data_IF_584588782741
#
_entry.id   IF_584588782741
#
_cell.length_a   1.000
_cell.length_b   1.000
_cell.length_c   1.000
_cell.angle_alpha   90.00
_cell.angle_beta   90.00
_cell.angle_gamma   90.00
#
_symmetry.space_group_name_H-M   'P 1'
#
loop_
_entity.id
_entity.type
_entity.pdbx_description
1 polymer ?
#
# COMPACT_ATOMS: atom_id res chain seq x y z
N UNK A 1 19.40 25.03 28.83
CA UNK A 1 19.12 23.52 28.31
C UNK A 1 17.93 23.66 27.41
N UNK A 2 18.11 24.11 26.38
CA UNK A 2 16.32 24.33 25.60
C UNK A 2 16.48 22.79 25.00
N UNK A 3 14.77 22.61 25.63
CA UNK A 3 14.30 21.21 25.67
C UNK A 3 13.70 21.93 23.97
N UNK A 4 14.64 21.43 22.90
CA UNK A 4 13.70 21.09 21.64
C UNK A 4 12.70 19.98 21.60
N UNK A 5 11.44 20.77 22.23
CA UNK A 5 9.94 20.08 22.00
C UNK A 5 9.35 19.29 20.97
N UNK A 6 9.99 19.68 19.62
CA UNK A 6 9.75 19.04 18.51
C UNK A 6 10.97 18.74 17.87
N UNK A 7 11.41 17.60 17.37
CA UNK A 7 12.98 17.24 16.47
C UNK A 7 12.60 17.80 14.87
N UNK A 8 11.83 18.96 14.83
CA UNK A 8 11.94 19.34 13.53
C UNK A 8 12.99 20.14 13.21
N UNK A 9 14.13 19.90 11.38
CA UNK A 9 14.56 20.80 11.58
C UNK A 9 14.12 21.18 9.50
N UNK A 10 14.37 22.22 9.38
CA UNK A 10 13.78 23.36 8.68
C UNK A 10 14.81 22.51 7.51
N UNK A 11 16.21 23.01 7.89
CA UNK A 11 17.55 22.49 6.69
C UNK A 11 17.26 21.18 6.10
N UNK A 12 17.44 19.78 7.05
CA UNK A 12 16.63 18.51 6.38
C UNK A 12 15.34 18.16 5.89
N UNK A 13 14.57 19.02 6.46
CA UNK A 13 13.29 18.79 5.57
C UNK A 13 13.20 19.56 4.28
N UNK A 14 13.96 20.48 3.88
CA UNK A 14 14.25 21.05 2.65
C UNK A 14 15.18 20.45 2.19
N UNK A 15 16.37 19.71 2.18
CA UNK A 15 17.19 19.15 1.96
C UNK A 15 16.05 17.43 0.96
N UNK A 16 15.39 17.00 2.25
CA UNK A 16 14.83 15.63 1.14
C UNK A 16 13.71 16.08 0.28
N UNK A 17 12.91 17.64 0.61
CA UNK A 17 11.65 18.09 -0.10
C UNK A 17 12.35 18.32 -1.50
N UNK A 18 13.64 18.59 -1.44
CA UNK A 18 14.23 19.24 -2.56
C UNK A 18 14.40 17.40 -3.97
N UNK A 19 14.58 16.93 -3.07
CA UNK A 19 14.68 15.76 -3.99
C UNK A 19 13.48 14.94 -4.43
N UNK A 20 12.41 14.53 -3.70
CA UNK A 20 10.76 14.44 -3.48
C UNK A 20 10.10 14.94 -4.16
N UNK A 21 10.56 15.84 -4.37
CA UNK A 21 9.26 17.31 -4.73
C UNK A 21 8.84 16.81 -6.84
N UNK A 22 9.61 16.39 -7.16
CA UNK A 22 9.25 16.06 -8.60
C UNK A 22 7.99 14.81 -9.00
N UNK A 23 8.28 13.82 -7.61
CA UNK A 23 7.57 12.80 -7.99
C UNK A 23 6.05 13.43 -7.63
N UNK A 24 5.84 14.28 -6.78
CA UNK A 24 5.03 15.16 -5.81
C UNK A 24 4.42 15.62 -7.21
N UNK A 25 4.99 16.42 -8.13
CA UNK A 25 4.50 16.72 -9.20
C UNK A 25 3.64 16.04 -10.08
N UNK A 26 4.57 14.98 -10.30
CA UNK A 26 3.97 13.83 -11.12
C UNK A 26 2.85 13.21 -10.73
N UNK A 27 2.90 12.79 -9.35
CA UNK A 27 1.52 12.03 -8.82
C UNK A 27 0.17 13.31 -9.19
N UNK A 28 0.80 14.51 -8.69
CA UNK A 28 -0.29 15.67 -8.80
C UNK A 28 -1.09 15.15 -10.40
N UNK A 29 -0.12 15.43 -10.97
CA UNK A 29 -0.28 15.32 -12.89
C UNK A 29 -1.23 14.18 -12.92
N UNK A 30 -0.92 12.71 -12.59
CA UNK A 30 -1.72 11.36 -13.14
C UNK A 30 -2.77 11.66 -12.39
N UNK A 31 -2.67 12.25 -10.87
CA UNK A 31 -4.23 12.31 -10.44
C UNK A 31 -5.27 13.30 -10.86
N UNK A 32 -4.41 14.18 -11.14
CA UNK A 32 -5.46 14.86 -12.17
C UNK A 32 -6.33 15.11 -13.38
N UNK A 33 -5.48 13.76 -13.82
CA UNK A 33 -5.93 13.16 -15.14
C UNK A 33 -6.88 12.25 -15.13
N UNK A 34 -6.93 11.65 -13.48
CA UNK A 34 -7.95 10.47 -13.52
C UNK A 34 -8.67 11.07 -12.79
N UNK A 35 -9.00 11.91 -11.70
CA UNK A 35 -10.50 12.69 -10.96
C UNK A 35 -10.44 13.71 -11.42
N UNK A 36 -10.21 14.70 -11.51
CA UNK A 36 -10.48 15.95 -12.48
C UNK A 36 -11.21 16.02 -13.58
N UNK A 37 -10.40 15.46 -14.30
CA UNK A 37 -10.74 14.80 -15.70
C UNK A 37 -11.98 14.46 -15.80
N UNK A 38 -12.15 13.13 -14.91
CA UNK A 38 -13.37 12.34 -15.03
C UNK A 38 -14.61 13.08 -14.74
N UNK A 39 -14.39 13.68 -13.75
CA UNK A 39 -15.95 14.96 -13.29
C UNK A 39 -16.07 15.60 -14.43
N UNK A 40 -14.94 16.71 -14.90
CA UNK A 40 -15.31 17.43 -15.93
C UNK A 40 -16.21 16.69 -17.15
N UNK A 41 -15.74 15.27 -17.50
CA UNK A 41 -15.89 14.25 -18.54
C UNK A 41 -17.46 14.16 -18.17
N UNK A 42 -18.07 13.85 -17.47
CA UNK A 42 -19.44 13.78 -16.91
C UNK A 42 -20.59 14.86 -16.89
N UNK A 43 -19.72 16.29 -16.40
CA UNK A 43 -20.27 17.96 -17.01
C UNK A 43 -20.32 17.66 -18.17
N UNK A 44 -19.28 17.76 -19.21
CA UNK A 44 -19.38 17.42 -20.56
C UNK A 44 -20.34 16.51 -21.09
N UNK A 45 -20.45 15.43 -20.60
CA UNK A 45 -21.21 14.55 -21.21
C UNK A 45 -23.07 15.06 -21.11
N UNK A 46 -23.11 15.31 -19.92
CA UNK A 46 -24.36 16.09 -19.55
C UNK A 46 -24.76 17.30 -19.99
N UNK A 47 -24.15 18.25 -20.37
CA UNK A 47 -23.39 19.61 -21.36
C UNK A 47 -24.59 19.31 -22.70
N UNK A 48 -23.98 18.10 -23.51
CA UNK A 48 -24.14 17.54 -24.88
C UNK A 48 -25.88 17.25 -24.56
N UNK A 49 -25.74 16.52 -23.55
CA UNK A 49 -27.62 16.09 -23.41
C UNK A 49 -28.76 17.28 -23.12
N UNK A 50 -27.67 17.83 -22.35
CA UNK A 50 -29.28 19.15 -22.26
C UNK A 50 -29.63 20.03 -23.14
N UNK A 51 -28.69 20.67 -24.34
CA UNK A 51 -28.80 20.89 -25.49
C UNK A 51 -29.84 20.36 -26.28
N UNK A 52 -30.16 19.01 -26.07
CA UNK A 52 -31.07 18.60 -27.18
C UNK A 52 -32.67 18.25 -26.36
N UNK A 53 -32.83 18.54 -24.80
CA UNK A 53 -33.85 18.45 -24.41
C UNK A 53 -34.55 19.69 -24.47
N UNK A 54 -36.19 19.48 -24.88
CA UNK A 54 -37.01 20.35 -24.69
C UNK A 54 -38.17 20.79 -23.56
N UNK A 55 -37.87 19.27 -22.77
CA UNK A 55 -39.33 19.36 -21.98
C UNK A 55 -38.58 19.21 -20.51
N UNK A 56 -39.12 20.22 -19.57
CA UNK A 56 -38.67 20.44 -18.51
C UNK A 56 -38.68 18.69 -17.22
N UNK A 57 -39.63 17.98 -17.73
CA UNK A 57 -39.79 16.43 -17.10
C UNK A 57 -38.10 15.87 -17.44
N UNK A 58 -37.79 15.93 -18.65
CA UNK A 58 -36.46 15.50 -18.79
C UNK A 58 -35.47 16.14 -18.26
N UNK A 59 -35.40 17.54 -18.53
CA UNK A 59 -34.42 18.05 -17.51
C UNK A 59 -34.09 16.92 -16.22
N UNK A 60 -35.33 17.07 -15.32
CA UNK A 60 -35.26 16.61 -14.10
C UNK A 60 -34.41 15.17 -14.19
N UNK A 61 -35.17 14.30 -15.01
CA UNK A 61 -34.09 13.24 -14.98
C UNK A 61 -32.54 13.51 -15.21
N UNK A 62 -32.11 14.57 -16.26
CA UNK A 62 -30.74 14.53 -16.40
C UNK A 62 -30.10 14.87 -15.37
N UNK A 63 -30.90 16.09 -14.44
CA UNK A 63 -30.24 16.65 -13.39
C UNK A 63 -29.75 15.26 -12.43
N UNK A 64 -30.69 14.33 -12.39
CA UNK A 64 -30.69 13.44 -11.49
C UNK A 64 -29.14 12.25 -11.96
N UNK A 65 -29.55 12.29 -13.45
CA UNK A 65 -28.64 11.09 -13.84
C UNK A 65 -26.95 12.01 -14.09
N UNK A 66 -26.84 12.96 -13.70
CA UNK A 66 -25.47 13.43 -14.01
C UNK A 66 -25.07 13.64 -12.07
N UNK A 67 -25.87 13.65 -10.77
CA UNK A 67 -25.87 13.83 -9.64
C UNK A 67 -25.20 12.00 -9.34
N UNK A 68 -25.99 11.40 -10.67
CA UNK A 68 -25.67 9.82 -9.94
C UNK A 68 -23.99 9.65 -10.41
N UNK A 69 -24.20 10.16 -11.42
CA UNK A 69 -22.51 9.85 -12.44
C UNK A 69 -21.53 10.68 -11.68
N UNK A 70 -21.57 11.43 -10.78
CA UNK A 70 -20.67 12.17 -10.15
C UNK A 70 -20.02 11.39 -9.08
N UNK A 71 -22.02 11.00 -7.92
CA UNK A 71 -21.21 9.95 -7.26
C UNK A 71 -20.74 9.05 -7.40
N UNK A 72 -21.13 8.49 -8.88
CA UNK A 72 -20.53 6.92 -8.72
C UNK A 72 -18.69 7.71 -9.43
N UNK A 73 -18.33 8.59 -9.74
CA UNK A 73 -16.95 8.78 -9.80
C UNK A 73 -16.28 9.07 -8.46
N UNK A 74 -16.58 9.46 -7.89
CA UNK A 74 -16.52 9.19 -6.55
C UNK A 74 -16.28 8.57 -5.18
N UNK A 75 -17.36 7.40 -5.45
CA UNK A 75 -17.55 5.94 -4.71
C UNK A 75 -17.17 5.34 -5.43
N UNK A 76 -16.78 4.77 -6.41
CA UNK A 76 -15.74 3.91 -7.38
C UNK A 76 -14.34 4.33 -7.68
N UNK A 77 -13.59 4.12 -6.98
CA UNK A 77 -11.91 4.54 -7.43
C UNK A 77 -11.16 3.38 -8.76
N UNK A 78 -11.77 4.22 -9.66
CA UNK A 78 -11.31 2.99 -11.19
C UNK A 78 -10.50 3.84 -11.72
N UNK A 79 -9.56 3.82 -12.73
CA UNK A 79 -8.63 4.11 -13.28
C UNK A 79 -7.25 4.09 -12.82
N UNK A 80 -6.49 5.03 -12.59
CA UNK A 80 -5.11 4.90 -12.22
C UNK A 80 -4.93 5.43 -10.87
N UNK A 81 -6.05 6.00 -9.88
CA UNK A 81 -5.73 6.47 -8.53
C UNK A 81 -5.65 5.14 -7.66
N UNK A 82 -5.94 4.40 -8.16
CA UNK A 82 -5.73 2.98 -6.85
C UNK A 82 -4.28 2.67 -6.81
N UNK A 83 -3.59 2.27 -8.27
CA UNK A 83 -2.61 2.46 -8.23
C UNK A 83 -1.40 3.67 -7.94
N UNK A 84 -1.75 4.54 -7.91
CA UNK A 84 -1.10 5.89 -7.41
C UNK A 84 -1.54 5.68 -6.11
N UNK A 85 -2.44 5.32 -4.81
CA UNK A 85 -2.16 5.15 -3.29
C UNK A 85 -1.61 3.99 -3.15
N UNK A 86 -1.40 3.29 -4.26
CA UNK A 86 -0.52 1.89 -3.84
C UNK A 86 0.62 2.05 -3.90
N UNK A 87 0.96 2.75 -5.26
CA UNK A 87 2.95 2.58 -5.31
C UNK A 87 3.52 4.23 -5.33
N UNK A 88 3.04 5.29 -4.98
CA UNK A 88 3.20 6.52 -4.77
C UNK A 88 3.97 6.71 -3.43
N UNK A 89 3.20 6.18 -2.03
CA UNK A 89 3.92 6.02 -0.92
C UNK A 89 4.82 5.12 -0.85
N UNK A 90 5.15 4.07 -1.54
CA UNK A 90 6.12 3.45 -1.48
C UNK A 90 7.40 4.06 -2.24
N UNK A 91 7.47 4.27 -3.14
CA UNK A 91 8.33 5.24 -4.06
C UNK A 91 9.22 6.69 -2.98
N UNK A 92 8.28 6.82 -2.73
CA UNK A 92 8.72 8.15 -1.58
C UNK A 92 9.56 7.58 -0.26
N UNK A 93 9.11 6.40 0.32
CA UNK A 93 10.08 6.29 1.29
C UNK A 93 11.09 6.05 0.65
N UNK A 94 11.24 4.87 -0.40
CA UNK A 94 12.54 4.18 -1.18
C UNK A 94 13.32 4.92 -1.41
N UNK A 95 12.75 6.32 -1.54
CA UNK A 95 13.51 7.79 -2.30
C UNK A 95 14.20 8.39 -0.82
N UNK A 96 13.67 8.46 -0.19
CA UNK A 96 14.08 8.91 1.08
C UNK A 96 14.84 8.45 2.07
N UNK A 97 14.89 7.01 1.94
CA UNK A 97 15.84 6.07 2.60
C UNK A 97 17.09 5.44 1.59
N UNK A 98 16.39 5.66 0.95
CA UNK A 98 17.48 4.86 -0.67
C UNK A 98 18.82 5.92 -1.18
N UNK A 99 18.74 7.20 -0.75
CA UNK A 99 19.45 8.28 -0.55
C UNK A 99 20.33 7.88 0.48
N UNK A 100 20.50 7.57 1.60
CA UNK A 100 20.99 7.35 2.93
C UNK A 100 22.05 6.60 2.55
N UNK A 101 21.22 5.27 2.27
CA UNK A 101 22.22 3.84 1.82
C UNK A 101 23.07 4.16 0.87
N UNK A 102 22.89 5.09 -0.26
CA UNK A 102 23.72 5.07 -1.37
C UNK A 102 25.03 5.86 -1.57
N UNK A 103 24.44 7.39 -0.41
CA UNK A 103 25.65 8.03 -0.47
C UNK A 103 26.91 7.77 0.68
N UNK A 104 26.40 6.54 1.74
CA UNK A 104 26.85 6.39 2.76
C UNK A 104 26.92 6.97 4.10
N UNK A 105 26.09 8.00 3.86
CA UNK A 105 25.82 8.94 4.29
C UNK A 105 25.10 8.59 6.19
N UNK A 106 24.67 7.40 6.10
CA UNK A 106 24.88 6.85 7.91
C UNK A 106 26.10 6.90 8.23
N UNK A 107 27.09 6.64 8.09
CA UNK A 107 28.59 6.33 8.51
C UNK A 107 28.94 8.27 8.50
N UNK A 108 28.36 9.00 8.23
CA UNK A 108 28.73 10.26 7.82
C UNK A 108 27.44 10.96 9.30
N UNK A 109 26.41 10.00 9.65
CA UNK A 109 25.28 10.42 10.67
C UNK A 109 25.53 10.95 11.95
N UNK A 110 26.64 9.91 12.05
CA UNK A 110 27.89 10.14 13.38
C UNK A 110 28.35 10.99 13.53
N UNK A 111 28.81 11.77 12.47
CA UNK A 111 29.83 13.44 12.18
C UNK A 111 28.89 14.17 12.10
N UNK A 112 27.45 13.96 11.81
CA UNK A 112 26.13 14.99 11.61
C UNK A 112 25.86 15.54 13.12
N UNK A 113 25.12 16.99 12.66
CA UNK A 113 24.73 17.67 14.56
C UNK A 113 23.33 17.19 14.24
N UNK A 114 23.12 16.33 13.90
CA UNK A 114 21.34 16.06 14.09
C UNK A 114 21.32 14.83 14.61
N UNK A 115 20.62 14.20 15.48
CA UNK A 115 20.13 12.91 16.06
C UNK A 115 18.75 11.81 14.95
N UNK A 116 19.28 10.81 15.31
CA UNK A 116 18.69 9.74 14.65
C UNK A 116 17.11 10.09 14.56
N UNK A 117 16.75 10.52 15.90
CA UNK A 117 15.57 11.02 16.14
C UNK A 117 15.24 12.08 14.94
N UNK A 118 15.32 13.10 15.10
CA UNK A 118 15.23 14.42 14.57
C UNK A 118 15.38 14.15 12.58
N UNK A 119 16.50 12.68 12.56
CA UNK A 119 16.53 12.40 10.88
C UNK A 119 14.97 12.05 10.41
N UNK A 120 14.55 10.84 11.23
CA UNK A 120 13.68 9.98 11.15
C UNK A 120 12.19 10.72 11.24
N UNK A 121 12.24 11.44 11.71
CA UNK A 121 10.99 12.79 12.25
C UNK A 121 10.63 13.04 10.85
N UNK A 122 11.79 14.33 10.27
CA UNK A 122 12.06 14.89 9.25
C UNK A 122 11.61 13.96 8.04
N UNK A 123 12.30 12.65 7.83
CA UNK A 123 11.55 11.89 6.90
C UNK A 123 10.21 11.66 6.69
N UNK A 124 9.10 10.93 7.95
CA UNK A 124 8.31 11.25 8.42
C UNK A 124 7.45 12.24 7.48
N UNK A 125 7.67 13.38 8.00
CA UNK A 125 7.05 14.46 7.37
C UNK A 125 7.16 14.89 6.60
N UNK A 126 8.23 14.71 5.57
CA UNK A 126 8.99 14.86 3.94
C UNK A 126 7.67 13.53 3.44
N UNK A 127 7.39 12.75 3.98
CA UNK A 127 6.66 11.92 3.25
C UNK A 127 5.33 12.19 3.25
N UNK A 128 5.03 12.70 4.62
CA UNK A 128 3.41 13.24 4.74
C UNK A 128 3.07 14.24 3.95
N UNK A 129 4.59 15.05 4.23
CA UNK A 129 3.57 16.49 3.29
C UNK A 129 3.69 15.97 1.25
N UNK A 130 4.62 14.74 0.69
CA UNK A 130 4.48 15.11 -0.60
C UNK A 130 3.28 14.01 -0.63
N UNK A 131 2.63 13.16 0.02
CA UNK A 131 1.62 12.30 -0.01
C UNK A 131 0.19 13.44 0.23
N UNK A 132 0.08 14.52 0.89
CA UNK A 132 -0.49 15.79 1.61
C UNK A 132 -0.87 16.28 0.01
N UNK A 133 -0.01 16.83 -0.42
CA UNK A 133 -0.02 17.91 -1.48
C UNK A 133 -0.73 17.33 -2.69
N UNK A 134 -0.69 15.99 -3.53
CA UNK A 134 -0.72 16.08 -4.58
C UNK A 134 -2.50 15.88 -4.46
N UNK A 135 -3.34 15.20 -3.38
CA UNK A 135 -4.44 15.28 -3.08
C UNK A 135 -5.39 16.25 -2.46
N UNK A 136 -4.73 17.42 -1.86
CA UNK A 136 -5.11 18.69 -1.51
C UNK A 136 -5.25 19.55 -3.11
N UNK A 137 -4.68 19.48 -3.77
CA UNK A 137 -4.23 20.19 -5.35
C UNK A 137 -5.09 20.04 -5.83
N UNK A 138 -5.60 18.48 -6.03
CA UNK A 138 -6.36 18.11 -6.80
C UNK A 138 -8.22 17.97 -6.46
N UNK A 139 -8.20 17.93 -4.91
CA UNK A 139 -9.29 18.53 -4.59
C UNK A 139 -9.53 19.92 -4.40
N UNK A 140 -8.92 20.75 -4.44
CA UNK A 140 -9.24 22.49 -5.18
C UNK A 140 -9.73 22.10 -5.77
N UNK A 141 -8.90 21.82 -7.11
CA UNK A 141 -9.41 21.45 -8.65
C UNK A 141 -10.51 21.30 -8.95
N UNK A 142 -10.84 19.60 -8.35
CA UNK A 142 -12.47 19.20 -7.97
C UNK A 142 -13.55 20.60 -7.55
N UNK A 143 -12.86 21.32 -6.37
CA UNK A 143 -14.08 21.85 -5.66
C UNK A 143 -14.38 23.24 -6.93
N UNK A 144 -13.28 24.17 -7.52
CA UNK A 144 -13.56 24.84 -8.56
C UNK A 144 -14.81 24.59 -9.67
N UNK A 145 -14.33 23.30 -10.06
CA UNK A 145 -15.19 22.35 -11.09
C UNK A 145 -16.49 22.86 -10.52
N UNK A 146 -16.78 22.01 -9.55
CA UNK A 146 -18.00 21.63 -9.03
C UNK A 146 -18.72 22.94 -8.24
N UNK A 147 -18.22 24.06 -7.79
CA UNK A 147 -18.98 25.25 -7.46
C UNK A 147 -18.88 25.97 -8.91
N UNK A 148 -18.66 25.80 -9.98
CA UNK A 148 -18.99 26.51 -11.22
C UNK A 148 -20.49 25.81 -11.82
N UNK A 149 -20.89 24.92 -11.60
CA UNK A 149 -22.00 24.05 -12.07
C UNK A 149 -23.18 24.33 -11.08
N UNK A 150 -24.26 24.98 -11.96
CA UNK A 150 -24.81 24.82 -11.58
C UNK A 150 -26.16 24.10 -10.59
N UNK A 151 -25.78 22.94 -10.81
CA UNK A 151 -26.62 21.64 -10.49
C UNK A 151 -25.58 21.08 -9.65
N UNK A 152 -24.39 21.08 -9.47
CA UNK A 152 -23.52 20.44 -8.77
C UNK A 152 -23.01 21.26 -7.38
N UNK A 153 -23.04 22.41 -7.12
CA UNK A 153 -22.98 23.07 -6.19
C UNK A 153 -23.46 22.66 -4.87
N UNK A 154 -24.41 21.68 -4.86
CA UNK A 154 -24.70 21.37 -3.53
C UNK A 154 -23.98 20.63 -2.29
N UNK A 155 -24.02 20.89 -1.25
CA UNK A 155 -23.24 20.24 -0.01
C UNK A 155 -23.21 18.78 -0.21
N UNK A 156 -24.21 18.06 -0.85
CA UNK A 156 -23.18 16.34 -0.99
C UNK A 156 -22.11 16.29 -1.59
N UNK A 157 -22.32 17.39 -2.70
CA UNK A 157 -20.72 16.95 -3.73
C UNK A 157 -19.49 17.48 -3.35
N UNK A 158 -20.03 18.84 -2.11
CA UNK A 158 -18.96 18.57 -1.62
C UNK A 158 -18.51 17.88 -0.38
N UNK A 159 -18.76 17.22 0.50
CA UNK A 159 -18.50 16.05 1.33
C UNK A 159 -18.24 14.87 0.68
N UNK A 160 -18.64 14.66 -0.84
CA UNK A 160 -17.84 13.23 -1.45
C UNK A 160 -16.41 13.96 -1.99
N UNK A 161 -16.29 15.40 -2.31
CA UNK A 161 -15.04 15.71 -2.41
C UNK A 161 -13.84 15.44 -1.06
N UNK A 162 -14.33 16.26 -0.34
CA UNK A 162 -13.62 15.75 1.43
C UNK A 162 -13.50 14.75 1.88
N UNK A 163 -14.60 13.53 1.68
CA UNK A 163 -14.11 12.38 1.62
C UNK A 163 -13.37 11.12 0.92
N UNK A 164 -13.70 11.75 -0.64
CA UNK A 164 -12.50 11.39 -1.30
C UNK A 164 -10.91 11.54 -1.00
N UNK A 165 -10.64 12.87 -0.72
CA UNK A 165 -9.61 13.67 -0.41
C UNK A 165 -9.29 12.50 0.84
N UNK A 166 -9.53 12.63 1.84
CA UNK A 166 -9.46 12.31 3.56
C UNK A 166 -9.05 10.07 3.13
N UNK A 167 -10.31 9.79 2.30
CA UNK A 167 -9.93 8.59 2.21
C UNK A 167 -8.79 7.90 1.51
N UNK A 168 -8.27 8.71 0.56
CA UNK A 168 -6.95 8.64 -0.38
C UNK A 168 -5.75 9.00 0.54
N UNK A 169 -5.93 9.93 1.20
CA UNK A 169 -4.82 10.91 2.23
C UNK A 169 -4.38 9.66 3.57
N UNK A 170 -5.72 8.84 4.11
CA UNK A 170 -5.09 8.28 4.82
C UNK A 170 -4.78 7.13 4.62
N UNK A 171 -5.21 6.33 3.54
CA UNK A 171 -4.78 4.82 2.97
C UNK A 171 -3.26 5.23 2.28
N UNK A 172 -2.85 6.06 1.62
CA UNK A 172 -1.72 6.53 1.50
C UNK A 172 -0.74 6.53 2.72
N UNK A 173 -0.87 6.97 3.73
CA UNK A 173 -0.30 7.12 5.07
C UNK A 173 -0.16 5.91 5.33
N UNK A 174 -1.28 5.45 5.64
CA UNK A 174 -0.90 3.44 6.09
C UNK A 174 -0.43 2.19 5.18
N UNK A 175 0.05 2.64 3.85
CA UNK A 175 1.03 2.11 2.94
C UNK A 175 2.19 2.64 3.23
N UNK A 176 2.64 4.11 3.33
CA UNK A 176 3.75 4.79 3.61
C UNK A 176 4.10 3.81 4.85
N UNK A 177 3.41 3.70 6.25
CA UNK A 177 3.88 3.88 7.47
C UNK A 177 4.39 2.19 7.15
N UNK A 178 3.15 1.29 6.41
CA UNK A 178 4.09 0.19 6.17
C UNK A 178 5.54 0.08 5.29
N UNK A 179 5.52 0.78 4.32
CA UNK A 179 6.57 0.71 3.61
C UNK A 179 7.89 1.20 4.61
N UNK A 180 7.06 1.99 5.70
CA UNK A 180 8.29 2.72 6.70
C UNK A 180 9.31 1.30 7.62
N UNK A 181 8.26 0.39 7.59
CA UNK A 181 8.62 -0.50 8.40
C UNK A 181 10.00 -1.38 7.22
N UNK A 182 9.32 -1.84 6.51
CA UNK A 182 10.09 -2.52 5.70
C UNK A 182 11.46 -1.95 5.39
N UNK A 183 11.55 -0.50 4.93
CA UNK A 183 12.92 0.30 4.77
C UNK A 183 13.52 0.72 5.91
N UNK A 184 13.52 0.54 7.18
CA UNK A 184 14.29 0.26 8.62
C UNK A 184 14.46 -1.04 8.66
N UNK A 185 13.84 -2.00 8.14
CA UNK A 185 14.16 -3.56 8.44
C UNK A 185 15.62 -3.78 7.00
N UNK A 186 15.64 -3.27 5.76
CA UNK A 186 16.32 -3.64 4.54
C UNK A 186 17.63 -2.98 4.75
N UNK A 187 18.59 -3.21 4.23
CA UNK A 187 19.92 -2.43 4.17
C UNK A 187 20.10 -1.65 2.89
N UNK A 188 19.52 -2.35 1.63
CA UNK A 188 19.48 -1.89 0.12
C UNK A 188 17.79 -2.07 0.34
N UNK A 189 17.96 -0.96 -1.54
CA UNK A 189 16.61 -0.05 -1.79
C UNK A 189 15.60 -1.33 -2.44
N UNK A 190 16.43 -2.72 -3.47
CA UNK A 190 15.63 -3.35 -3.67
C UNK A 190 15.20 -4.55 -2.59
N UNK A 191 15.91 -4.96 -1.62
CA UNK A 191 15.12 -5.37 -0.10
C UNK A 191 13.98 -4.65 0.20
N UNK A 192 13.97 -3.85 0.23
CA UNK A 192 13.03 -2.90 0.54
C UNK A 192 11.62 -3.18 -0.41
N UNK A 193 11.65 -2.80 -1.68
CA UNK A 193 10.61 -2.61 -2.84
C UNK A 193 10.00 -4.56 -2.87
N UNK A 194 11.08 -5.19 -2.94
CA UNK A 194 10.70 -6.85 -2.53
C UNK A 194 9.60 -6.79 -1.23
N UNK A 195 10.27 -6.78 -0.41
CA UNK A 195 9.35 -7.20 0.99
C UNK A 195 8.49 -6.80 0.94
N UNK A 196 8.45 -5.01 0.70
CA UNK A 196 6.97 -4.30 1.03
C UNK A 196 5.84 -4.75 0.25
N UNK A 197 6.27 -5.05 -1.05
CA UNK A 197 5.60 -5.75 -2.00
C UNK A 197 4.65 -6.79 -1.68
N UNK A 198 5.61 -7.89 -1.36
CA UNK A 198 5.49 -9.53 -0.76
C UNK A 198 4.45 -8.93 0.20
N UNK A 199 4.75 -8.48 1.27
CA UNK A 199 4.25 -8.29 2.26
C UNK A 199 2.68 -7.49 2.43
N UNK A 200 2.16 -6.47 1.16
CA UNK A 200 1.03 -6.52 1.37
C UNK A 200 0.19 -6.85 0.89
N UNK A 201 0.41 -7.45 -0.19
CA UNK A 201 -0.33 -8.95 -1.13
C UNK A 201 -0.59 -9.97 0.06
N UNK A 202 0.50 -9.96 0.93
CA UNK A 202 0.89 -11.75 1.70
C UNK A 202 -0.55 -11.83 2.70
N UNK A 203 -1.37 -11.07 3.04
CA UNK A 203 -2.48 -11.39 4.34
C UNK A 203 -4.01 -11.56 3.47
N UNK A 204 -3.49 -11.08 2.07
CA UNK A 204 -5.21 -11.57 0.90
C UNK A 204 -4.32 -12.70 0.32
N UNK A 205 -3.16 -12.90 -0.18
CA UNK A 205 -2.54 -14.32 -0.94
C UNK A 205 -2.54 -15.50 0.06
N UNK A 206 -2.27 -15.53 1.41
CA UNK A 206 -2.56 -16.43 1.94
C UNK A 206 -3.86 -16.76 2.17
N UNK A 207 -4.92 -15.89 2.45
CA UNK A 207 -5.89 -16.67 2.80
C UNK A 207 -6.59 -17.21 1.48
N UNK A 208 -6.17 -17.10 0.34
CA UNK A 208 -6.47 -17.33 -1.56
C UNK A 208 -5.76 -19.33 -0.88
N UNK A 209 -4.81 -19.03 -0.86
CA UNK A 209 -3.64 -20.04 -0.69
C UNK A 209 -4.29 -21.41 0.11
N UNK A 210 -4.91 -21.39 1.45
CA UNK A 210 -5.33 -21.54 2.23
C UNK A 210 -6.90 -22.48 1.95
N UNK A 211 -7.09 -21.58 1.07
CA UNK A 211 -8.30 -21.57 0.89
C UNK A 211 -8.75 -23.05 -0.70
N UNK A 212 -7.60 -22.67 -1.25
CA UNK A 212 -7.23 -23.63 -2.67
C UNK A 212 -6.53 -25.10 -1.86
N UNK A 213 -5.99 -25.05 -1.09
CA UNK A 213 -5.42 -26.01 -0.19
C UNK A 213 -6.20 -27.07 0.89
N UNK A 214 -7.73 -26.65 0.92
CA UNK A 214 -8.55 -27.25 1.34
C UNK A 214 -9.50 -27.90 0.70
N UNK A 215 -9.29 -26.74 -0.53
CA UNK A 215 -10.55 -27.48 -1.10
C UNK A 215 -10.29 -29.38 -1.90
N UNK A 216 -9.06 -29.78 -2.00
CA UNK A 216 -8.69 -30.69 -2.11
C UNK A 216 -9.17 -32.08 -0.73
N UNK A 217 -8.81 -31.83 0.08
CA UNK A 217 -9.32 -32.33 1.44
C UNK A 217 -10.98 -31.96 1.88
N UNK A 218 -11.64 -31.65 0.75
CA UNK A 218 -12.80 -31.72 1.09
C UNK A 218 -13.07 -32.84 -0.07
N UNK A 219 -12.28 -33.29 -1.06
CA UNK A 219 -12.53 -34.62 -1.79
C UNK A 219 -12.33 -35.99 -0.82
N UNK A 220 -11.74 -35.51 -0.36
CA UNK A 220 -11.56 -36.38 1.26
C UNK A 220 -12.08 -36.78 2.29
N UNK A 221 -12.87 -35.91 2.97
CA UNK A 221 -13.91 -36.07 4.19
C UNK A 221 -14.84 -35.12 3.61
N UNK A 222 -16.05 -35.81 3.81
CA UNK A 222 -17.52 -35.07 3.96
C UNK A 222 -17.20 -34.39 5.23
N UNK A 223 -17.58 -32.82 5.56
CA UNK A 223 -17.16 -32.29 6.31
C UNK A 223 -17.54 -30.75 6.27
N UNK A 224 -19.07 -30.64 6.05
CA UNK A 224 -19.07 -29.06 5.77
C UNK A 224 -18.82 -27.87 7.09
N UNK A 225 -18.74 -27.96 8.53
CA UNK A 225 -18.57 -27.62 8.95
C UNK A 225 -17.30 -26.59 9.60
N UNK A 226 -16.05 -27.36 8.93
CA UNK A 226 -14.71 -26.91 9.05
C UNK A 226 -14.95 -26.29 7.78
N UNK A 227 -14.83 -26.29 6.71
CA UNK A 227 -14.37 -25.43 5.82
C UNK A 227 -15.53 -23.87 6.16
N UNK A 228 -16.74 -23.99 6.10
CA UNK A 228 -17.99 -22.85 6.14
C UNK A 228 -16.89 -21.76 7.71
N UNK A 229 -16.36 -22.72 8.77
CA UNK A 229 -15.77 -21.91 9.98
C UNK A 229 -14.11 -21.39 9.05
N UNK A 230 -13.23 -21.75 8.64
CA UNK A 230 -11.93 -21.45 7.49
C UNK A 230 -12.70 -20.50 6.71
N UNK A 231 -13.59 -20.56 6.40
CA UNK A 231 -14.46 -19.70 4.88
C UNK A 231 -14.72 -18.26 5.91
N UNK A 232 -15.15 -17.92 6.94
CA UNK A 232 -15.26 -17.18 7.52
C UNK A 232 -14.19 -16.41 8.36
N UNK A 233 -12.84 -17.55 8.57
CA UNK A 233 -11.71 -16.65 9.47
C UNK A 233 -10.68 -15.96 8.11
N UNK A 234 -11.32 -17.01 6.42
CA UNK A 234 -10.36 -16.00 5.84
C UNK A 234 -10.98 -14.98 4.92
N UNK A 235 -12.29 -14.72 5.34
CA UNK A 235 -13.02 -13.65 4.68
C UNK A 235 -12.53 -12.16 5.94
N UNK A 236 -12.75 -12.68 6.89
CA UNK A 236 -12.04 -12.08 8.64
C UNK A 236 -10.88 -11.17 7.38
N UNK A 237 -9.56 -12.10 7.46
CA UNK A 237 -8.53 -12.06 6.78
C UNK A 237 -8.53 -11.32 5.64
N UNK A 238 -9.16 -11.40 4.81
CA UNK A 238 -8.91 -10.59 3.86
C UNK A 238 -9.38 -9.10 3.85
N UNK A 239 -10.64 -8.77 4.83
CA UNK A 239 -10.49 -7.67 4.78
C UNK A 239 -9.69 -6.74 5.88
N UNK A 240 -8.53 -7.59 6.36
CA UNK A 240 -7.46 -6.86 6.73
C UNK A 240 -6.23 -6.32 5.95
N UNK A 241 -6.21 -6.82 4.50
CA UNK A 241 -5.68 -6.75 3.66
C UNK A 241 -5.58 -5.19 3.51
N UNK A 242 -4.57 -4.57 3.42
CA UNK A 242 -3.66 -3.36 2.62
C UNK A 242 -4.82 -2.95 1.39
N UNK A 243 -4.93 -3.62 0.84
CA UNK A 243 -5.24 -3.84 -0.95
C UNK A 243 -6.78 -3.54 -0.80
N UNK A 244 -7.24 -3.89 0.35
CA UNK A 244 -8.69 -3.92 0.23
C UNK A 244 -9.56 -2.64 0.81
N UNK A 245 -9.10 -1.92 1.56
CA UNK A 245 -8.94 -0.56 1.85
C UNK A 245 -8.70 0.63 0.63
N UNK A 246 -8.18 0.25 -0.66
CA UNK A 246 -7.92 0.74 -1.69
C UNK A 246 -9.04 0.91 -2.69
N UNK A 247 -9.87 0.05 -2.21
CA UNK A 247 -11.11 -0.10 -3.56
C UNK A 247 -12.52 0.96 -2.77
N UNK A 248 -12.81 0.88 -1.71
CA UNK A 248 -13.57 1.77 -0.96
C UNK A 248 -13.71 1.52 0.82
N UNK A 249 -13.17 2.45 1.28
CA UNK A 249 -13.36 2.89 3.25
C UNK A 249 -15.24 2.74 3.51
N UNK A 250 -15.93 1.63 3.73
CA UNK A 250 -17.64 1.72 3.55
C UNK A 250 -17.50 2.48 5.54
N UNK A 251 -17.12 2.57 6.41
CA UNK A 251 -17.40 2.79 7.68
C UNK A 251 -16.39 4.00 8.13
N UNK A 252 -16.41 4.67 8.96
CA UNK A 252 -15.64 5.94 9.85
C UNK A 252 -14.93 5.31 10.47
N UNK A 253 -15.46 4.07 11.14
CA UNK A 253 -14.17 3.38 11.49
C UNK A 253 -13.68 2.12 11.17
N UNK A 254 -13.60 1.74 9.85
CA UNK A 254 -12.42 1.45 9.85
C UNK A 254 -11.29 2.43 9.47
N UNK A 255 -11.67 3.89 8.76
CA UNK A 255 -10.95 4.89 8.99
C UNK A 255 -9.98 5.55 10.19
N UNK A 256 -10.79 4.89 11.35
CA UNK A 256 -10.33 4.94 12.51
C UNK A 256 -9.32 4.20 12.81
N UNK A 257 -9.81 2.86 12.23
CA UNK A 257 -8.62 1.55 12.57
C UNK A 257 -7.43 2.05 11.89
N UNK A 258 -7.21 2.31 10.68
CA UNK A 258 -6.61 2.44 9.71
C UNK A 258 -5.50 3.57 9.77
N UNK A 259 -5.86 4.70 10.96
CA UNK A 259 -4.99 5.85 11.29
C UNK A 259 -4.22 5.39 12.48
N UNK A 260 -4.90 4.44 13.87
CA UNK A 260 -4.29 3.76 14.85
C UNK A 260 -3.27 3.04 13.78
N UNK A 261 -3.51 1.83 13.02
CA UNK A 261 -2.42 1.53 12.52
C UNK A 261 -1.33 1.95 11.60
N UNK A 262 -1.41 3.01 11.41
CA UNK A 262 -0.68 3.64 10.74
C UNK A 262 0.02 4.38 11.95
N UNK A 263 -0.06 5.25 12.99
CA UNK A 263 0.53 5.77 13.84
C UNK A 263 1.69 4.42 14.32
N UNK A 264 0.71 3.33 14.79
CA UNK A 264 1.60 2.28 15.11
C UNK A 264 2.85 1.53 14.39
N UNK A 265 2.21 2.06 13.20
CA UNK A 265 3.57 1.32 12.42
C UNK A 265 4.72 2.16 11.89
N UNK A 266 4.34 3.59 12.08
CA UNK A 266 5.30 4.41 12.75
C UNK A 266 6.24 4.31 13.82
N UNK A 267 5.77 4.55 14.65
CA UNK A 267 6.28 3.59 16.15
C UNK A 267 7.15 2.79 16.02
N UNK A 268 6.35 1.83 15.59
CA UNK A 268 7.10 0.50 15.09
C UNK A 268 8.54 0.47 14.47
N UNK A 269 8.70 1.48 13.59
CA UNK A 269 9.36 1.43 12.22
C UNK A 269 10.43 2.43 13.00
N UNK A 270 10.10 3.17 14.00
CA UNK A 270 11.12 4.47 14.74
C UNK A 270 11.87 3.54 15.80
N UNK A 271 11.33 2.72 16.35
CA UNK A 271 12.38 1.79 17.65
C UNK A 271 13.18 0.87 16.59
N UNK A 272 12.61 0.45 15.26
CA UNK A 272 13.69 -0.81 14.57
C UNK A 272 14.90 0.36 14.18
N UNK A 273 14.30 1.72 13.70
CA UNK A 273 15.36 2.71 13.18
C UNK A 273 16.57 3.29 14.13
N UNK A 274 16.00 3.15 15.36
CA UNK A 274 16.99 3.42 16.41
C UNK A 274 18.05 2.14 16.75
N UNK A 275 17.10 1.17 16.79
CA UNK A 275 18.33 -0.16 16.72
C UNK A 275 19.34 -0.70 15.66
N UNK A 276 19.26 0.36 14.60
CA UNK A 276 19.60 0.48 13.45
C UNK A 276 21.23 0.51 13.63
N UNK A 277 22.31 -1.03 13.92
CA UNK A 277 23.53 -0.55 13.62
C UNK A 277 24.06 -0.36 12.17
N UNK A 278 25.11 0.53 12.02
CA UNK A 278 25.71 0.63 10.94
C UNK A 278 26.45 -0.02 9.41
N UNK A 279 26.89 -1.02 10.54
CA UNK A 279 27.75 -2.53 10.28
C UNK A 279 27.04 -3.51 9.67
N UNK A 280 26.00 -3.67 9.25
CA UNK A 280 25.08 -4.47 7.89
C UNK A 280 24.97 -3.33 7.03
N UNK A 281 25.43 -2.14 6.57
CA UNK A 281 25.09 -1.80 5.41
C UNK A 281 24.99 -2.79 4.35
N UNK A 282 24.73 -3.41 3.26
CA UNK A 282 24.44 -3.69 2.45
C UNK A 282 23.95 -5.29 1.66
N UNK A 283 23.42 -5.78 2.98
CA UNK A 283 23.09 -7.01 2.98
C UNK A 283 21.14 -6.53 3.12
N UNK A 284 20.46 -8.07 2.26
CA UNK A 284 19.02 -8.07 2.17
C UNK A 284 18.56 -7.85 3.32
N UNK A 285 18.75 -8.18 4.46
CA UNK A 285 18.13 -8.42 5.72
C UNK A 285 19.03 -7.21 6.72
N UNK A 286 18.69 -6.28 7.38
CA UNK A 286 19.68 -5.99 8.36
C UNK A 286 19.89 -7.02 9.90
N UNK A 287 18.57 -7.68 9.93
CA UNK A 287 19.01 -8.52 10.73
C UNK A 287 18.75 -10.39 10.56
N UNK A 288 19.78 -10.70 11.47
CA UNK A 288 20.22 -12.31 10.96
C UNK A 288 18.99 -13.08 11.35
N UNK A 289 18.18 -12.88 12.80
CA UNK A 289 16.65 -13.19 12.76
C UNK A 289 15.76 -13.43 11.55
N UNK A 290 15.65 -12.12 11.02
CA UNK A 290 14.75 -11.90 9.48
C UNK A 290 15.11 -13.15 8.42
N UNK A 291 16.26 -13.42 8.43
CA UNK A 291 17.16 -14.07 7.26
C UNK A 291 16.17 -15.63 7.54
N UNK A 292 15.73 -16.22 8.82
CA UNK A 292 15.36 -17.12 9.47
C UNK A 292 13.71 -16.78 9.02
N UNK A 293 13.19 -15.84 9.44
CA UNK A 293 11.32 -15.34 9.10
C UNK A 293 11.23 -15.83 7.93
N UNK A 294 12.38 -15.11 7.02
CA UNK A 294 12.03 -14.86 5.68
C UNK A 294 12.09 -15.91 4.62
N UNK A 295 12.96 -17.33 4.99
CA UNK A 295 13.51 -18.36 4.97
C UNK A 295 12.00 -19.39 4.70
N UNK A 296 10.99 -19.53 6.17
CA UNK A 296 10.40 -20.23 6.46
C UNK A 296 8.95 -19.68 5.83
N UNK A 297 9.05 -18.09 5.64
CA UNK A 297 7.74 -17.36 4.86
C UNK A 297 7.92 -18.16 3.07
N UNK A 298 8.69 -18.29 2.68
CA UNK A 298 9.01 -18.51 1.34
C UNK A 298 8.80 -20.07 1.27
N UNK A 299 9.11 -20.72 1.98
CA UNK A 299 8.91 -22.08 2.19
C UNK A 299 7.33 -22.04 2.38
N UNK A 300 6.61 -21.71 3.26
CA UNK A 300 5.46 -21.96 3.22
C UNK A 300 4.54 -21.92 2.03
N UNK A 301 5.49 -20.53 1.81
CA UNK A 301 4.17 -19.64 0.45
C UNK A 301 4.24 -21.01 -0.92
N UNK A 302 5.50 -21.00 -1.11
CA UNK A 302 5.74 -22.21 -1.90
C UNK A 302 5.34 -23.47 -2.08
N UNK A 303 5.02 -23.94 -0.71
CA UNK A 303 5.01 -25.43 -0.59
C UNK A 303 3.51 -24.99 -0.65
N UNK A 304 2.17 -24.03 -0.45
CA UNK A 304 0.85 -23.81 -0.04
C UNK A 304 0.45 -23.81 -1.83
N UNK A 305 1.55 -23.01 -2.77
CA UNK A 305 1.23 -22.71 -4.17
C UNK A 305 1.30 -24.23 -5.13
N UNK A 306 2.41 -24.73 -4.29
CA UNK A 306 2.69 -25.53 -5.83
C UNK A 306 2.05 -27.48 -5.72
N UNK A 307 1.73 -27.29 -4.20
CA UNK A 307 1.49 -28.55 -4.24
C UNK A 307 -0.32 -28.78 -4.19
N UNK A 308 -1.31 -27.76 -4.33
CA UNK A 308 -2.54 -27.97 -4.67
C UNK A 308 -2.60 -28.35 -6.71
N UNK A 309 -1.93 -27.79 -6.79
CA UNK A 309 -1.33 -27.62 -8.67
C UNK A 309 -0.98 -28.88 -8.89
N UNK A 310 0.32 -29.55 -8.28
CA UNK A 310 0.56 -31.20 -8.42
C UNK A 310 -0.53 -31.95 -7.78
N UNK A 311 -0.93 -32.11 -6.92
CA UNK A 311 -1.77 -33.19 -6.18
C UNK A 311 -3.47 -33.40 -6.67
N UNK A 312 -4.13 -32.38 -7.45
CA UNK A 312 -5.17 -32.50 -8.63
C UNK A 312 -4.48 -33.31 -10.09
N UNK A 313 -3.29 -33.38 -10.38
CA UNK A 313 -2.93 -34.18 -11.38
C UNK A 313 -2.67 -35.09 -11.32
N UNK A 314 -1.75 -35.22 -10.31
CA UNK A 314 -1.37 -36.97 -10.12
C UNK A 314 -1.72 -37.81 -8.70
N UNK A 315 -1.76 -36.98 -7.48
CA UNK A 315 -2.35 -37.32 -6.12
C UNK A 315 -3.69 -37.84 -6.32
N UNK A 316 -4.31 -37.77 -6.78
CA UNK A 316 -5.81 -38.26 -6.71
C UNK A 316 -5.99 -39.85 -5.62
N UNK A 317 -6.41 -39.10 -4.66
CA UNK A 317 -7.23 -40.29 -3.85
C UNK A 317 -6.15 -41.03 -2.45
N UNK A 318 -5.05 -40.36 -2.93
CA UNK A 318 -3.98 -41.14 -1.67
C UNK A 318 -3.51 -39.91 -0.91
N UNK A 319 -3.73 -39.99 0.73
CA UNK A 319 -2.97 -39.32 1.73
C UNK A 319 -1.55 -38.94 1.55
N UNK A 320 -1.24 -40.31 1.50
CA UNK A 320 0.38 -40.45 1.07
C UNK A 320 1.34 -39.68 -0.36
N UNK A 321 0.43 -39.61 -0.96
CA UNK A 321 0.42 -38.48 -2.30
C UNK A 321 0.63 -37.23 -1.88
N UNK A 322 -0.74 -37.00 -1.35
CA UNK A 322 -0.62 -35.38 -0.68
C UNK A 322 0.61 -35.03 0.58
N UNK A 323 0.93 -36.19 1.19
CA UNK A 323 2.29 -35.32 2.09
C UNK A 323 3.36 -35.48 1.37
N UNK A 324 3.65 -36.25 0.15
CA UNK A 324 4.88 -36.44 -0.35
C UNK A 324 4.89 -35.04 -1.21
N UNK A 325 4.04 -34.72 -2.16
CA UNK A 325 4.13 -33.41 -3.14
C UNK A 325 4.03 -32.42 -1.71
N UNK A 326 3.10 -32.43 -0.64
CA UNK A 326 3.67 -31.49 -0.42
C UNK A 326 5.13 -31.18 1.00
N UNK A 327 6.10 -32.18 0.74
CA UNK A 327 7.26 -32.02 1.54
C UNK A 327 8.22 -31.80 -0.08
N UNK A 328 7.84 -32.28 -1.36
CA UNK A 328 8.20 -31.92 -2.70
C UNK A 328 8.63 -29.98 -2.75
N UNK A 329 6.82 -29.88 -2.45
CA UNK A 329 7.23 -27.74 -2.50
C UNK A 329 7.35 -27.81 -1.56
N UNK A 330 7.80 -27.82 -0.23
CA UNK A 330 8.72 -26.84 1.15
C UNK A 330 9.83 -27.45 0.70
N UNK A 331 10.95 -28.05 0.14
CA UNK A 331 12.24 -28.59 -0.18
C UNK A 331 12.22 -27.79 -1.49
N UNK A 332 11.41 -27.32 -2.69
CA UNK A 332 11.95 -26.37 -3.68
C UNK A 332 11.70 -24.85 -2.77
N UNK A 333 10.94 -24.84 -2.13
CA UNK A 333 10.51 -23.10 -1.33
C UNK A 333 11.97 -23.25 -0.20
N UNK A 334 12.72 -24.09 0.21
CA UNK A 334 13.92 -23.86 0.94
C UNK A 334 14.69 -24.16 0.21
N UNK A 335 14.96 -24.42 -1.24
CA UNK A 335 16.05 -24.17 -2.56
C UNK A 335 15.58 -22.52 -2.64
N UNK A 336 15.02 -21.81 -2.94
CA UNK A 336 14.58 -20.59 -3.59
C UNK A 336 14.98 -19.95 -2.75
N UNK A 337 14.25 -19.98 -1.40
CA UNK A 337 14.86 -18.76 -0.29
C UNK A 337 16.18 -19.12 -0.24
N UNK A 338 17.17 -20.10 0.52
CA UNK A 338 18.67 -20.24 -0.07
C UNK A 338 19.27 -19.66 -0.94
N UNK A 339 18.78 -19.07 -2.34
CA UNK A 339 19.51 -18.92 -3.30
C UNK A 339 19.61 -17.05 -2.82
N UNK A 340 18.35 -17.04 -2.61
CA UNK A 340 17.63 -15.48 -2.50
C UNK A 340 18.68 -14.59 -1.56
N UNK A 341 18.77 -15.25 -0.26
CA UNK A 341 19.81 -14.99 0.26
C UNK A 341 21.27 -14.67 0.26
N UNK A 342 21.68 -16.17 -0.93
CA UNK A 342 23.01 -15.88 -0.82
C UNK A 342 23.43 -14.73 -2.02
N UNK A 343 22.79 -14.62 -2.92
CA UNK A 343 22.48 -13.79 -4.20
C UNK A 343 22.97 -12.91 -3.53
N UNK A 344 21.78 -12.09 -2.68
CA UNK A 344 21.77 -11.09 -1.73
C UNK A 344 23.51 -10.22 -1.32
N UNK A 345 24.33 -11.34 -1.01
CA UNK A 345 25.65 -11.64 0.04
C UNK A 345 26.26 -10.72 -1.08
N UNK A 346 26.52 -11.70 -2.19
CA UNK A 346 27.75 -11.54 -3.40
C UNK A 346 27.42 -10.42 -3.94
N UNK A 347 26.22 -9.68 -3.75
CA UNK A 347 26.23 -7.97 -4.35
C UNK A 347 26.80 -7.27 -3.60
N UNK A 348 27.38 -7.20 -2.37
CA UNK A 348 28.20 -6.50 -1.37
C UNK A 348 29.39 -6.45 -2.37
N UNK A 349 30.25 -7.52 -2.27
CA UNK A 349 31.57 -7.92 -2.62
C UNK A 349 32.10 -7.19 -3.92
N UNK A 350 31.27 -6.18 -4.35
CA UNK A 350 31.92 -5.66 -5.84
C UNK A 350 31.03 -4.19 -5.55
#
# INVERSE_FOLDING_TARGET
MNLKLIPFNKNLFWKDWKITKWITILASILIFFDMPLRIYSEINRYNVFIKRIKDISETMILNKSLEVGIEDVFNHIYGITPYIILIYPIIIILILFGEERRNKTMELMTYMPYSKYEIFFNKVLVGVTNIVIPYIINGIIILVILATHPVLKEIKNLYLNIMWIMNSIIVSIAIMSFSLIFATLTANSIGQIALTSIFIYFPAGITVLLRINMEPMMILRQGNMLYDRFYKISLIMHKFSPVDYIRFINTTIELIILIIVSIMLILISKKLFDKNKNERNGELLQFKNLELFFKAGVTICVMLTISPLIFQRVGKGSIIGFILIYAIGALIGLFISKKCIKLSKSSVTT
#
